data_IF_903520851951
#
_entry.id   IF_903520851951
#
_cell.length_a   1.000
_cell.length_b   1.000
_cell.length_c   1.000
_cell.angle_alpha   90.00
_cell.angle_beta   90.00
_cell.angle_gamma   90.00
#
_symmetry.space_group_name_H-M   'P 1'
#
loop_
_entity.id
_entity.type
_entity.pdbx_description
1 polymer ?
#
# COMPACT_ATOMS: atom_id res chain seq x y z
N UNK A 1 -10.51 -1.05 -1.73
CA UNK A 1 -10.46 0.29 -2.03
C UNK A 1 -8.96 1.03 -3.57
N UNK A 2 -7.35 0.27 -2.23
CA UNK A 2 -6.82 0.65 -3.32
C UNK A 2 -6.46 -0.09 -4.27
N UNK A 3 -6.89 -1.11 -3.68
CA UNK A 3 -6.60 -2.22 -5.29
C UNK A 3 -7.16 -1.84 -6.18
N UNK A 4 -8.77 -1.40 -5.99
CA UNK A 4 -9.29 -0.59 -7.12
C UNK A 4 -9.08 0.23 -7.95
N UNK A 5 -8.43 1.46 -7.53
CA UNK A 5 -7.69 2.70 -8.29
C UNK A 5 -6.81 1.84 -8.72
N UNK A 6 -5.71 1.12 -8.10
CA UNK A 6 -4.92 0.74 -8.98
C UNK A 6 -5.38 -0.14 -10.13
N UNK A 7 -6.05 -0.83 -10.39
CA UNK A 7 -6.95 -1.07 -11.22
C UNK A 7 -8.06 -0.63 -12.40
N UNK A 8 -8.01 0.67 -12.36
CA UNK A 8 -8.79 1.64 -12.72
C UNK A 8 -7.86 2.07 -13.52
N UNK A 9 -6.34 2.63 -13.23
CA UNK A 9 -5.49 3.01 -13.49
C UNK A 9 -4.44 1.85 -15.06
N UNK A 10 -4.46 0.60 -14.66
CA UNK A 10 -4.14 -0.89 -14.94
C UNK A 10 -5.11 -0.85 -16.42
N UNK A 11 -6.53 -0.79 -15.99
CA UNK A 11 -7.79 -0.76 -17.28
C UNK A 11 -7.15 0.14 -18.18
N UNK A 12 -6.73 1.52 -17.63
CA UNK A 12 -6.98 2.39 -18.71
C UNK A 12 -5.44 2.19 -19.75
N UNK A 13 -4.51 1.84 -18.70
CA UNK A 13 -2.90 2.00 -19.42
C UNK A 13 -3.25 0.47 -20.44
N UNK A 14 -4.03 -0.43 -20.28
CA UNK A 14 -4.13 -1.94 -21.00
C UNK A 14 -5.00 -1.30 -22.35
N UNK A 15 -6.18 -0.40 -21.74
CA UNK A 15 -7.06 -0.23 -23.12
C UNK A 15 -6.05 0.70 -24.40
N UNK A 16 -5.02 1.26 -23.69
CA UNK A 16 -4.37 2.24 -24.75
C UNK A 16 -3.22 1.32 -25.48
N UNK A 17 -3.23 -0.05 -25.28
CA UNK A 17 -2.17 -0.75 -25.56
C UNK A 17 -0.30 -0.65 -25.06
N UNK A 18 -0.49 0.15 -23.88
CA UNK A 18 0.89 0.15 -23.57
C UNK A 18 1.76 -0.28 -22.67
N UNK A 19 0.76 -1.71 -21.81
CA UNK A 19 0.92 -2.43 -21.31
C UNK A 19 0.64 -3.43 -21.45
N UNK A 20 1.37 -5.10 -21.08
CA UNK A 20 0.44 -6.17 -21.28
C UNK A 20 0.04 -6.76 -20.12
N UNK A 21 -1.12 -8.15 -20.51
CA UNK A 21 -1.79 -8.09 -19.47
C UNK A 21 -1.78 -8.85 -18.11
N UNK A 22 -0.28 -9.67 -18.64
CA UNK A 22 0.13 -10.97 -17.62
C UNK A 22 0.44 -10.26 -16.27
N UNK A 23 0.89 -9.07 -15.91
CA UNK A 23 1.47 -9.32 -14.00
C UNK A 23 1.11 -7.68 -13.72
N UNK A 24 0.23 -7.12 -13.72
CA UNK A 24 -0.29 -5.88 -13.40
C UNK A 24 -0.21 -5.86 -11.87
N UNK A 25 -0.51 -7.00 -11.17
CA UNK A 25 -0.48 -6.94 -9.76
C UNK A 25 0.91 -7.45 -8.88
N UNK A 26 1.67 -7.36 -9.66
CA UNK A 26 3.05 -7.81 -9.34
C UNK A 26 4.19 -6.20 -9.64
N UNK A 27 3.70 -5.49 -10.04
CA UNK A 27 4.78 -4.59 -10.80
C UNK A 27 5.12 -3.72 -10.01
N UNK A 28 6.51 -3.33 -9.34
CA UNK A 28 7.34 -2.63 -8.71
C UNK A 28 7.28 -1.35 -9.24
N UNK A 29 7.17 -0.56 -8.39
CA UNK A 29 7.71 0.97 -8.82
C UNK A 29 8.45 1.51 -9.94
N UNK A 30 9.59 0.30 -9.45
CA UNK A 30 10.81 0.76 -10.67
C UNK A 30 10.20 0.11 -12.43
N UNK A 31 9.53 -1.09 -12.51
CA UNK A 31 8.69 -1.57 -13.91
C UNK A 31 8.18 -0.46 -14.61
N UNK A 32 6.69 0.06 -13.53
CA UNK A 32 6.27 0.93 -13.76
C UNK A 32 6.89 2.31 -14.23
N UNK A 33 8.37 2.60 -13.64
CA UNK A 33 9.20 3.72 -14.39
C UNK A 33 9.66 3.16 -15.82
N UNK A 34 10.34 2.36 -16.06
CA UNK A 34 10.47 2.00 -17.25
C UNK A 34 9.67 1.83 -18.40
N UNK A 35 8.13 1.30 -17.86
CA UNK A 35 7.32 1.19 -18.69
C UNK A 35 6.32 2.73 -19.18
N UNK A 36 6.76 3.79 -18.18
CA UNK A 36 6.61 5.15 -18.66
C UNK A 36 7.75 5.45 -19.44
N UNK A 37 9.15 5.29 -19.30
CA UNK A 37 10.35 5.72 -20.27
C UNK A 37 9.57 4.82 -21.51
N UNK A 38 9.86 3.72 -21.86
CA UNK A 38 9.82 2.90 -23.25
C UNK A 38 8.07 3.76 -23.72
N UNK A 39 7.10 4.29 -22.93
CA UNK A 39 6.21 5.23 -23.61
C UNK A 39 6.35 6.27 -24.16
N UNK A 40 7.37 7.29 -23.49
CA UNK A 40 7.62 8.31 -23.68
C UNK A 40 8.58 8.45 -24.98
N UNK A 41 9.00 7.37 -25.07
CA UNK A 41 10.59 7.24 -26.35
C UNK A 41 10.00 6.27 -27.48
N UNK A 42 8.75 5.71 -27.41
CA UNK A 42 8.31 5.18 -28.79
C UNK A 42 6.77 5.04 -28.13
N UNK A 43 6.39 5.95 -28.32
CA UNK A 43 4.79 5.96 -28.64
C UNK A 43 3.83 5.32 -29.31
N UNK A 44 2.81 4.69 -28.72
CA UNK A 44 2.14 4.09 -29.93
C UNK A 44 1.44 5.33 -31.16
N UNK A 45 1.36 4.91 -32.47
CA UNK A 45 1.36 6.42 -33.45
C UNK A 45 -0.28 6.78 -33.05
N UNK A 46 -1.22 6.10 -33.06
CA UNK A 46 -2.51 6.42 -33.09
C UNK A 46 -2.76 6.90 -31.83
N UNK A 47 -2.10 7.70 -30.84
CA UNK A 47 -2.81 8.07 -29.84
C UNK A 47 -2.43 9.58 -29.52
N UNK A 48 -4.06 10.16 -29.82
CA UNK A 48 -4.12 11.27 -29.70
C UNK A 48 -3.42 12.28 -28.37
N UNK A 49 -2.76 13.68 -28.20
CA UNK A 49 -1.86 14.46 -27.74
C UNK A 49 -2.26 14.53 -26.24
N UNK A 50 -3.85 14.85 -26.26
CA UNK A 50 -4.94 14.48 -24.56
C UNK A 50 -4.73 13.19 -24.16
N UNK A 51 -4.98 12.03 -24.83
CA UNK A 51 -4.93 10.58 -24.13
C UNK A 51 -3.56 10.58 -23.58
N UNK A 52 -2.53 11.39 -24.69
CA UNK A 52 -1.18 10.68 -23.80
C UNK A 52 -0.82 11.52 -22.91
N UNK A 53 -1.49 12.63 -22.46
CA UNK A 53 -1.37 13.00 -21.38
C UNK A 53 -1.70 12.36 -19.87
N UNK A 54 -2.91 11.48 -20.50
CA UNK A 54 -3.74 11.22 -18.90
C UNK A 54 -3.14 9.44 -18.76
N UNK A 55 -2.98 9.15 -20.09
CA UNK A 55 -1.87 7.90 -19.69
C UNK A 55 -0.12 8.40 -19.09
N UNK A 56 0.21 9.09 -19.32
CA UNK A 56 1.57 9.70 -18.17
C UNK A 56 1.08 10.11 -16.85
N UNK A 57 -0.36 10.49 -16.67
CA UNK A 57 -1.06 10.61 -15.28
C UNK A 57 -1.20 9.60 -15.02
N UNK A 58 -1.84 8.41 -15.65
CA UNK A 58 -1.94 7.10 -14.92
C UNK A 58 -0.86 6.38 -14.25
N UNK A 59 0.43 6.46 -15.41
CA UNK A 59 2.13 6.26 -14.72
C UNK A 59 2.25 6.75 -13.79
N UNK A 60 2.24 7.71 -13.02
CA UNK A 60 2.18 8.73 -11.99
C UNK A 60 1.52 8.22 -10.98
N UNK A 61 0.27 7.87 -11.09
CA UNK A 61 -0.27 7.69 -10.29
C UNK A 61 -0.32 6.40 -9.56
N UNK A 62 -0.56 5.19 -10.61
CA UNK A 62 0.35 3.81 -10.59
C UNK A 62 1.71 4.02 -9.62
N UNK A 63 2.40 4.54 -9.77
CA UNK A 63 3.97 4.43 -8.96
C UNK A 63 3.31 4.68 -7.47
N UNK A 64 2.73 5.97 -7.64
CA UNK A 64 2.17 6.63 -6.25
C UNK A 64 1.22 5.67 -5.65
N UNK A 65 0.43 5.00 -6.03
CA UNK A 65 -0.27 4.11 -5.49
C UNK A 65 0.28 2.45 -5.33
N UNK A 66 1.12 2.48 -6.03
CA UNK A 66 1.82 0.88 -5.48
C UNK A 66 2.85 1.02 -4.46
N UNK A 67 3.13 2.11 -4.29
CA UNK A 67 4.01 2.69 -2.79
C UNK A 67 3.03 2.72 -1.93
N UNK A 68 2.40 3.30 -1.65
CA UNK A 68 1.26 3.53 -0.56
C UNK A 68 0.91 1.87 -0.51
N UNK A 69 0.14 1.09 -1.31
CA UNK A 69 0.28 -0.38 -0.92
C UNK A 69 1.59 -1.06 -0.20
N UNK A 70 2.74 -0.81 -1.08
CA UNK A 70 3.67 -1.71 -0.30
C UNK A 70 4.06 -0.77 1.30
N UNK A 71 3.86 0.59 1.61
CA UNK A 71 3.81 1.02 2.70
C UNK A 71 2.31 0.35 3.87
N UNK A 72 1.35 0.19 3.39
CA UNK A 72 0.43 -0.51 3.78
C UNK A 72 0.51 -1.94 4.44
N UNK A 73 0.90 -2.27 3.66
CA UNK A 73 1.85 -3.77 4.12
C UNK A 73 2.88 -3.90 4.72
N UNK A 74 4.22 -2.98 4.92
CA UNK A 74 5.13 -3.81 5.45
C UNK A 74 5.10 -3.03 6.64
N UNK A 75 4.38 -1.48 6.53
CA UNK A 75 4.40 -0.72 7.48
C UNK A 75 3.10 -0.44 8.37
N UNK A 76 1.98 -0.90 7.92
CA UNK A 76 0.83 -0.46 8.86
C UNK A 76 0.01 0.78 8.15
N UNK A 77 -1.26 0.75 8.46
CA UNK A 77 -2.25 1.46 8.27
C UNK A 77 -1.01 3.43 8.57
N UNK A 78 -1.01 3.56 9.94
CA UNK A 78 -0.48 4.58 10.50
C UNK A 78 1.05 5.46 9.59
N UNK A 79 1.82 4.67 9.40
CA UNK A 79 3.02 5.42 8.81
C UNK A 79 2.99 5.64 7.16
N UNK A 80 2.20 4.78 6.45
CA UNK A 80 1.57 4.56 4.83
C UNK A 80 -0.06 5.92 5.07
N UNK A 81 -0.40 6.03 6.19
CA UNK A 81 -1.45 7.41 5.97
C UNK A 81 -0.65 9.26 6.07
N UNK A 82 0.32 8.73 7.24
CA UNK A 82 1.10 9.97 7.19
C UNK A 82 1.82 10.12 5.93
N UNK A 83 2.71 9.31 5.15
CA UNK A 83 3.22 8.96 3.84
C UNK A 83 2.36 9.57 2.34
N UNK A 84 0.98 9.14 2.85
CA UNK A 84 0.49 9.88 2.08
C UNK A 84 -0.07 11.29 1.96
N UNK A 85 -0.18 11.66 3.20
CA UNK A 85 -0.40 13.04 3.53
C UNK A 85 0.95 13.89 3.50
N UNK A 86 2.17 13.47 4.02
CA UNK A 86 3.24 14.07 3.19
C UNK A 86 3.10 14.49 1.62
N UNK A 87 3.03 13.74 0.82
CA UNK A 87 3.50 13.60 -0.40
C UNK A 87 2.26 14.52 -1.35
N UNK A 88 0.74 14.18 -0.06
CA UNK A 88 -0.28 15.20 -0.84
C UNK A 88 -0.17 16.76 -0.72
N UNK A 89 1.11 17.10 0.23
CA UNK A 89 1.57 18.80 0.76
C UNK A 89 2.89 18.71 -0.36
N UNK A 90 3.24 18.08 -0.61
CA UNK A 90 4.63 18.17 -1.86
C UNK A 90 3.98 18.45 -2.91
N UNK A 91 2.34 18.29 -3.59
CA UNK A 91 1.86 19.09 -4.98
C UNK A 91 2.27 17.85 -5.58
N UNK A 92 1.55 18.11 -6.49
CA UNK A 92 1.43 17.69 -7.92
C UNK A 92 1.23 15.98 -8.36
N UNK A 93 2.56 15.20 -8.15
CA UNK A 93 1.61 13.37 -8.09
C UNK A 93 0.61 13.17 -7.86
N UNK A 94 -0.32 14.19 -6.67
CA UNK A 94 -1.56 12.90 -5.89
C UNK A 94 -2.38 14.09 -6.54
N UNK A 95 -2.35 14.56 -7.33
CA UNK A 95 -3.86 15.52 -7.90
C UNK A 95 -4.98 14.53 -8.08
N UNK A 96 -4.51 13.59 -8.65
CA UNK A 96 -5.96 12.44 -8.76
C UNK A 96 -6.39 12.13 -7.61
N UNK A 97 -6.02 12.38 -6.57
CA UNK A 97 -6.24 11.62 -5.25
C UNK A 97 -6.99 12.80 -4.40
N UNK A 98 -6.64 14.02 -4.57
CA UNK A 98 -7.89 15.13 -4.61
C UNK A 98 -9.44 15.17 -5.07
N UNK A 99 -9.61 14.60 -6.27
CA UNK A 99 -10.56 14.12 -6.98
C UNK A 99 -10.90 13.31 -7.28
N UNK A 100 -10.72 12.01 -6.65
CA UNK A 100 -11.00 10.69 -6.58
C UNK A 100 -11.88 10.22 -4.83
N UNK A 101 -13.16 10.22 -5.04
CA UNK A 101 -14.27 9.83 -4.02
C UNK A 101 -13.19 8.71 -3.31
N UNK A 102 -13.41 7.42 -4.06
CA UNK A 102 -12.85 6.39 -2.83
C UNK A 102 -11.59 6.66 -2.58
N UNK A 103 -10.57 7.56 -2.94
CA UNK A 103 -9.26 7.40 -2.51
C UNK A 103 -9.87 8.38 -1.50
N UNK A 104 -10.37 9.59 -1.16
CA UNK A 104 -11.11 10.52 0.21
C UNK A 104 -11.31 9.80 1.00
N UNK A 105 -12.17 9.23 0.87
CA UNK A 105 -13.25 7.72 1.67
C UNK A 105 -11.88 6.59 2.47
N UNK A 106 -10.96 5.84 1.81
CA UNK A 106 -9.66 5.70 2.12
C UNK A 106 -9.12 6.06 3.22
N UNK A 107 -8.62 7.43 3.17
CA UNK A 107 -7.75 8.22 3.66
C UNK A 107 -8.56 8.25 5.32
N UNK A 108 -10.02 8.49 4.78
CA UNK A 108 -10.96 9.23 6.57
C UNK A 108 -11.11 7.71 7.50
N UNK A 109 -10.86 6.64 6.31
CA UNK A 109 -10.94 5.09 6.88
C UNK A 109 -9.59 5.21 7.74
N UNK A 110 -8.28 5.61 6.96
CA UNK A 110 -7.46 5.13 7.89
C UNK A 110 -6.90 6.39 8.83
N UNK A 111 -7.51 7.41 8.95
CA UNK A 111 -7.68 8.50 9.68
C UNK A 111 -7.83 7.90 10.75
N UNK A 112 -9.71 7.71 10.99
CA UNK A 112 -10.31 6.55 11.54
C UNK A 112 -9.56 5.59 12.63
N UNK A 113 -9.28 4.91 11.84
CA UNK A 113 -8.20 3.86 12.45
C UNK A 113 -6.88 4.00 13.20
N UNK A 114 -6.36 5.06 12.78
CA UNK A 114 -5.01 5.58 13.66
C UNK A 114 -5.27 6.76 14.68
N UNK A 115 -6.48 7.19 14.31
CA UNK A 115 -7.13 7.96 15.72
C UNK A 115 -8.44 7.33 17.06
N UNK A 116 -8.83 6.56 16.31
CA UNK A 116 -9.93 5.96 17.30
C UNK A 116 -9.56 4.15 17.54
N UNK A 117 -8.27 3.66 16.87
CA UNK A 117 -8.47 2.48 16.77
C UNK A 117 -9.50 1.36 15.42
N UNK A 118 -8.85 0.32 15.70
CA UNK A 118 -9.37 -0.99 15.09
C UNK A 118 -11.26 -0.93 14.79
N UNK A 119 -12.11 -0.56 13.51
CA UNK A 119 -13.61 -0.33 13.61
C UNK A 119 -14.21 -1.57 13.93
N UNK A 120 -13.89 -2.15 14.17
CA UNK A 120 -14.89 -3.47 14.76
C UNK A 120 -14.50 -4.45 15.80
N UNK A 121 -15.25 -4.71 16.64
CA UNK A 121 -14.78 -5.27 17.94
C UNK A 121 -14.96 -6.49 17.98
N UNK A 122 -14.71 -7.08 17.04
CA UNK A 122 -14.62 -8.67 16.32
C UNK A 122 -13.07 -8.40 16.46
N UNK A 123 -12.12 -7.65 15.30
CA UNK A 123 -11.39 -7.10 15.14
C UNK A 123 -10.30 -6.61 16.20
N UNK A 124 -10.79 -6.31 17.02
CA UNK A 124 -9.96 -5.61 18.51
C UNK A 124 -10.01 -6.59 19.30
N UNK A 125 -11.22 -7.39 19.60
CA UNK A 125 -10.77 -8.72 20.17
C UNK A 125 -9.84 -10.36 19.40
N UNK A 126 -10.12 -10.55 18.67
CA UNK A 126 -8.99 -10.73 17.70
C UNK A 126 -7.62 -10.67 17.76
N UNK A 127 -6.84 -8.63 18.08
CA UNK A 127 -5.78 -8.67 18.15
C UNK A 127 -5.82 -8.60 19.75
N UNK A 128 -6.66 -8.71 20.59
CA UNK A 128 -6.92 -8.90 21.98
C UNK A 128 -6.00 -9.82 22.24
N UNK A 129 -6.46 -10.86 21.67
CA UNK A 129 -6.21 -12.69 21.75
C UNK A 129 -4.73 -12.96 21.27
N UNK A 130 -4.65 -12.53 20.01
CA UNK A 130 -3.41 -12.64 19.24
C UNK A 130 -1.97 -12.20 20.52
N UNK A 131 -2.15 -11.03 20.58
CA UNK A 131 -1.41 -9.90 21.54
C UNK A 131 -0.83 -10.99 23.29
N UNK A 132 -2.54 -10.95 23.75
CA UNK A 132 -2.26 -12.44 24.89
C UNK A 132 -1.66 -13.33 24.61
N UNK A 133 -1.77 -13.84 23.21
CA UNK A 133 -1.09 -15.23 22.79
C UNK A 133 0.06 -15.18 22.81
N UNK A 134 0.92 -14.26 22.08
CA UNK A 134 2.28 -14.22 21.62
C UNK A 134 3.01 -13.49 23.39
N UNK A 135 2.21 -12.42 24.34
CA UNK A 135 2.99 -12.50 25.61
C UNK A 135 3.30 -13.84 26.33
N UNK A 136 2.36 -14.70 26.48
CA UNK A 136 2.16 -15.77 26.89
C UNK A 136 3.10 -16.70 26.83
N UNK A 137 3.15 -16.69 25.34
CA UNK A 137 4.04 -17.80 24.38
C UNK A 137 5.67 -16.92 25.00
N UNK A 138 5.75 -15.82 25.00
CA UNK A 138 7.30 -14.59 25.00
C UNK A 138 7.68 -15.01 26.72
N UNK A 139 6.94 -14.95 27.64
CA UNK A 139 6.52 -15.48 28.59
C UNK A 139 6.96 -16.51 29.23
N UNK A 140 6.36 -17.50 28.93
CA UNK A 140 6.87 -19.35 29.06
C UNK A 140 8.16 -19.39 28.36
N UNK A 141 8.70 -18.75 27.17
CA UNK A 141 10.15 -18.84 26.30
C UNK A 141 11.26 -18.21 27.88
N UNK A 142 10.84 -17.10 28.50
CA UNK A 142 11.86 -16.41 29.10
C UNK A 142 11.82 -17.58 30.19
N UNK A 143 10.65 -17.74 31.17
CA UNK A 143 10.77 -18.48 32.03
C UNK A 143 11.44 -19.72 31.69
N UNK A 144 11.36 -20.55 30.56
CA UNK A 144 11.93 -21.68 30.41
C UNK A 144 13.36 -21.64 30.22
N UNK A 145 14.03 -20.51 29.71
CA UNK A 145 15.50 -19.58 29.42
C UNK A 145 16.06 -19.69 30.59
N UNK A 146 14.93 -19.09 32.01
CA UNK A 146 15.54 -18.42 33.23
C UNK A 146 15.21 -19.86 34.08
N UNK A 147 14.66 -20.93 34.29
CA UNK A 147 14.90 -21.58 34.80
C UNK A 147 16.09 -22.63 34.19
N UNK A 148 16.68 -22.52 33.09
CA UNK A 148 17.66 -23.66 32.12
C UNK A 148 18.90 -22.81 32.68
N UNK A 149 18.92 -21.67 32.72
CA UNK A 149 20.17 -20.38 33.13
C UNK A 149 20.46 -20.38 34.94
N UNK A 150 19.29 -20.55 35.28
CA UNK A 150 19.55 -20.87 37.43
C UNK A 150 19.89 -22.12 38.06
N UNK A 151 19.67 -23.26 36.83
CA UNK A 151 19.99 -24.59 37.08
C UNK A 151 19.78 -25.16 38.79
N UNK A 152 18.57 -25.36 38.39
CA UNK A 152 18.68 -26.26 39.70
C UNK A 152 18.66 -27.71 39.59
N UNK A 153 19.88 -27.88 40.39
CA UNK A 153 20.34 -28.73 40.83
C UNK A 153 19.40 -29.22 42.18
N UNK A 154 18.40 -30.17 41.24
CA UNK A 154 17.69 -30.85 42.95
C UNK A 154 18.30 -31.80 42.98
N UNK A 155 19.05 -32.10 44.35
CA UNK A 155 19.46 -33.51 45.14
C UNK A 155 18.52 -34.11 45.30
#
# INVERSE_FOLDING_TARGET
MILDLINTHVVQLRAAGVIDNRDAANWSPHQLLILRTKFSQAPPPNIPLEKKKEIHKSFAALVSLCHVSKMLWSHGIKPAHESIKAKLKEGHSWNFASKNQTFRDAMNMMQKISSEGLPSPKVQKLAEVLVDHFRKQLLIFVMGCIFCLVGFDDQ
#
